data_IF_113469029380
#
_entry.id   IF_113469029380
#
_cell.length_a   1.000
_cell.length_b   1.000
_cell.length_c   1.000
_cell.angle_alpha   90.00
_cell.angle_beta   90.00
_cell.angle_gamma   90.00
#
_symmetry.space_group_name_H-M   'P 1'
#
loop_
_entity.id
_entity.type
_entity.pdbx_description
1 polymer ?
#
# COMPACT_ATOMS: atom_id res chain seq x y z
N UNK A 1 -20.54 3.79 21.24
CA UNK A 1 -19.48 2.61 20.37
C UNK A 1 -18.69 2.49 21.41
N UNK A 2 -18.76 1.08 21.06
CA UNK A 2 -17.82 0.07 22.56
C UNK A 2 -16.33 0.26 22.23
N UNK A 3 -15.43 -0.03 22.94
CA UNK A 3 -13.89 0.22 22.79
C UNK A 3 -13.69 -0.87 22.07
N UNK A 4 -12.14 -1.01 21.00
CA UNK A 4 -11.80 -2.08 20.70
C UNK A 4 -10.60 -2.01 20.56
N UNK A 5 -9.99 -2.34 21.89
CA UNK A 5 -8.10 -2.29 21.88
C UNK A 5 -7.92 -3.15 20.37
N UNK A 6 -7.93 -4.20 19.59
CA UNK A 6 -7.49 -4.94 18.40
C UNK A 6 -7.75 -4.00 17.34
N UNK A 7 -8.08 -2.69 17.18
CA UNK A 7 -7.92 -1.63 16.37
C UNK A 7 -7.08 -0.65 16.76
N UNK A 8 -6.22 -0.54 17.77
CA UNK A 8 -5.16 0.54 18.09
C UNK A 8 -3.74 -0.16 17.33
N UNK A 9 -3.14 0.80 16.60
CA UNK A 9 -1.68 0.64 15.95
C UNK A 9 -0.52 0.98 16.30
N UNK A 10 0.45 -0.22 16.40
CA UNK A 10 1.65 0.25 17.14
C UNK A 10 2.85 -0.11 15.89
N UNK A 11 3.42 0.78 15.30
CA UNK A 11 4.06 0.23 13.59
C UNK A 11 5.10 -0.39 14.44
N UNK A 12 5.37 -1.74 13.96
CA UNK A 12 6.72 -2.45 13.98
C UNK A 12 7.41 -2.24 13.23
N UNK A 13 7.03 -2.43 11.73
CA UNK A 13 7.42 -2.58 10.38
C UNK A 13 7.10 -1.79 9.33
N UNK A 14 7.29 -1.30 8.38
CA UNK A 14 6.69 -0.44 7.14
C UNK A 14 7.33 -0.64 5.84
N UNK A 15 6.70 -0.25 4.66
CA UNK A 15 7.47 0.21 3.07
C UNK A 15 6.71 0.14 2.63
N UNK A 16 7.37 1.53 1.70
CA UNK A 16 6.68 2.00 0.88
C UNK A 16 7.20 1.69 -0.87
N UNK A 17 5.98 1.52 -1.78
CA UNK A 17 6.03 0.78 -2.58
C UNK A 17 5.93 1.95 -3.84
N UNK A 18 5.93 1.71 -5.01
CA UNK A 18 5.55 2.76 -6.41
C UNK A 18 5.19 1.45 -7.67
N UNK A 19 4.47 2.24 -8.22
CA UNK A 19 3.82 1.48 -9.45
C UNK A 19 3.25 2.67 -10.87
N UNK A 20 3.21 1.66 -11.81
CA UNK A 20 2.82 2.19 -13.31
C UNK A 20 1.41 3.13 -12.29
N UNK A 21 1.18 4.04 -12.74
CA UNK A 21 -0.34 4.83 -12.87
C UNK A 21 -1.95 4.17 -13.15
N UNK A 22 -2.72 3.64 -11.94
CA UNK A 22 -3.74 3.08 -11.98
C UNK A 22 -3.49 1.55 -12.05
N UNK A 23 -2.28 0.92 -11.39
CA UNK A 23 -1.69 -0.38 -10.92
C UNK A 23 -3.11 -0.38 -9.70
N UNK A 24 -3.71 -1.35 -9.80
CA UNK A 24 -4.68 -1.66 -8.21
C UNK A 24 -3.61 -2.15 -7.22
N UNK A 25 -4.17 -1.92 -6.15
CA UNK A 25 -3.83 -2.54 -4.79
C UNK A 25 -3.33 -4.10 -4.36
N UNK A 26 -2.06 -3.95 -4.25
CA UNK A 26 -2.32 -5.60 -4.47
C UNK A 26 -3.19 -6.23 -3.60
N UNK A 27 -3.16 -7.41 -4.13
CA UNK A 27 -4.34 -8.54 -3.12
C UNK A 27 -3.23 -9.09 -1.90
N UNK A 28 -1.74 -9.21 -1.87
CA UNK A 28 -0.66 -9.10 -0.90
C UNK A 28 -0.47 -8.23 -0.30
N UNK A 29 -0.40 -7.65 0.74
CA UNK A 29 -0.13 -6.10 1.00
C UNK A 29 1.44 -6.27 1.41
N UNK A 30 1.79 -7.78 2.22
CA UNK A 30 3.08 -7.94 3.05
C UNK A 30 4.22 -8.30 1.95
N UNK A 31 3.65 -9.12 0.88
CA UNK A 31 4.51 -9.24 -0.39
C UNK A 31 3.91 -9.20 -1.58
N UNK A 32 4.02 -7.38 -1.87
CA UNK A 32 3.65 -7.25 -2.94
C UNK A 32 4.06 -7.61 -4.66
N UNK A 33 3.96 -8.20 -5.43
CA UNK A 33 4.01 -8.78 -6.56
C UNK A 33 4.03 -7.54 -7.44
N UNK A 34 4.83 -7.64 -8.94
CA UNK A 34 5.21 -6.61 -9.61
C UNK A 34 4.01 -6.42 -10.46
N UNK A 35 3.41 -4.75 -10.43
CA UNK A 35 4.79 -4.20 -10.95
C UNK A 35 4.91 -3.21 -9.70
N UNK A 36 4.56 -3.51 -8.13
CA UNK A 36 4.59 -2.78 -7.09
C UNK A 36 6.68 -3.39 -6.85
N UNK A 37 7.28 -2.29 -6.54
CA UNK A 37 8.51 -1.93 -6.45
C UNK A 37 8.87 -0.98 -5.07
N UNK A 38 9.49 -1.60 -4.07
CA UNK A 38 9.72 -1.02 -3.01
C UNK A 38 10.92 0.39 -3.68
N UNK A 39 10.37 1.02 -2.85
CA UNK A 39 11.40 2.51 -2.69
C UNK A 39 12.47 2.53 -2.44
N UNK A 40 12.84 2.18 -1.48
CA UNK A 40 14.10 1.62 -0.43
C UNK A 40 13.85 1.82 1.23
N UNK A 41 15.23 1.79 2.02
CA UNK A 41 15.01 2.45 3.16
C UNK A 41 14.74 3.62 3.82
N UNK A 42 13.70 3.68 4.41
CA UNK A 42 12.95 4.74 4.98
C UNK A 42 13.53 4.72 6.63
N UNK A 43 13.43 6.31 7.23
CA UNK A 43 13.45 6.40 8.30
C UNK A 43 12.40 5.88 9.60
N UNK A 44 13.66 6.13 10.36
CA UNK A 44 12.46 5.11 11.06
C UNK A 44 11.82 6.13 12.31
N UNK A 45 12.84 7.83 12.30
CA UNK A 45 11.84 8.45 13.14
C UNK A 45 10.87 9.63 12.60
N UNK A 46 11.17 9.68 11.39
CA UNK A 46 10.47 10.26 10.44
C UNK A 46 9.72 9.54 9.44
N UNK A 47 8.53 8.38 9.92
CA UNK A 47 7.92 7.30 9.45
C UNK A 47 6.96 7.84 8.05
N UNK A 48 6.03 8.49 8.90
CA UNK A 48 4.66 9.11 7.76
C UNK A 48 4.17 10.01 8.26
N UNK A 49 3.73 11.01 7.50
CA UNK A 49 2.74 11.93 8.41
C UNK A 49 1.80 12.43 6.81
N UNK A 50 0.87 13.00 7.15
CA UNK A 50 -0.46 13.52 6.28
C UNK A 50 -0.81 15.36 6.39
N UNK A 51 -0.11 15.91 5.90
CA UNK A 51 -0.62 16.99 6.03
C UNK A 51 -1.98 17.59 5.02
N UNK A 52 -2.95 18.16 6.20
CA UNK A 52 -3.85 18.76 4.69
C UNK A 52 -4.49 20.22 5.36
N UNK A 53 -4.24 20.95 4.00
CA UNK A 53 -4.55 22.25 3.62
C UNK A 53 -5.78 22.60 3.14
N UNK A 54 -6.39 23.67 3.19
CA UNK A 54 -7.33 24.00 2.76
C UNK A 54 -8.76 23.68 3.41
N UNK A 55 -9.68 23.38 2.77
CA UNK A 55 -10.94 23.03 3.90
C UNK A 55 -11.59 23.90 4.30
N UNK A 56 -11.02 25.14 4.32
CA UNK A 56 -11.73 26.46 5.13
C UNK A 56 -12.84 26.98 4.51
N UNK A 57 -13.91 27.17 6.12
CA UNK A 57 -15.59 27.55 6.01
C UNK A 57 -15.82 29.06 5.85
N UNK A 58 -15.97 29.68 4.22
CA UNK A 58 -16.28 30.82 4.06
C UNK A 58 -17.94 31.00 4.25
N UNK A 59 -18.20 31.66 5.40
CA UNK A 59 -19.76 32.15 5.32
C UNK A 59 -20.13 33.56 4.42
N UNK A 60 -21.71 33.29 4.08
CA UNK A 60 -21.58 33.64 2.93
C UNK A 60 -22.92 34.66 3.46
N UNK A 61 -23.39 35.62 3.47
CA UNK A 61 -24.41 36.65 4.51
C UNK A 61 -24.96 37.99 3.74
N UNK A 62 -26.41 37.99 3.60
CA UNK A 62 -26.80 38.69 2.94
C UNK A 62 -26.81 40.13 4.15
N UNK A 63 -27.36 41.24 4.21
CA UNK A 63 -27.52 42.62 4.87
C UNK A 63 -28.79 42.14 5.71
N UNK A 64 -29.24 41.35 5.63
CA UNK A 64 -30.39 40.79 6.43
C UNK A 64 -29.89 39.44 7.27
N UNK A 65 -29.64 38.61 6.53
CA UNK A 65 -28.99 37.76 7.41
C UNK A 65 -27.45 37.23 7.21
N UNK A 66 -26.46 37.39 8.66
CA UNK A 66 -24.65 37.42 8.28
C UNK A 66 -24.71 35.81 8.08
N UNK A 67 -25.67 34.94 8.23
CA UNK A 67 -25.05 33.58 7.67
C UNK A 67 -26.22 32.70 7.16
N UNK A 68 -25.95 33.08 5.66
CA UNK A 68 -27.26 32.71 4.82
C UNK A 68 -26.38 31.17 4.28
N UNK A 69 -25.18 31.32 3.79
CA UNK A 69 -24.92 30.06 3.05
C UNK A 69 -23.30 29.85 3.83
N UNK A 70 -22.91 28.42 3.78
CA UNK A 70 -21.38 28.31 3.99
C UNK A 70 -20.61 27.78 2.74
N UNK A 71 -19.44 28.19 2.64
CA UNK A 71 -18.68 27.82 1.22
C UNK A 71 -17.47 26.90 1.72
N UNK A 72 -16.83 26.08 1.72
CA UNK A 72 -15.99 25.21 1.81
C UNK A 72 -14.51 25.16 0.58
N UNK A 73 -13.58 25.54 0.71
CA UNK A 73 -12.62 25.78 -0.04
C UNK A 73 -12.21 23.68 -0.13
N UNK A 74 -11.73 23.73 -1.24
CA UNK A 74 -10.98 22.51 -1.64
C UNK A 74 -10.19 21.83 -0.52
N UNK A 75 -10.08 20.85 -0.41
CA UNK A 75 -8.96 20.73 0.57
C UNK A 75 -7.83 19.33 -0.29
N UNK A 76 -6.89 19.88 0.15
CA UNK A 76 -5.30 19.25 -0.41
C UNK A 76 -4.65 18.65 0.83
N UNK A 77 -4.63 17.39 0.62
CA UNK A 77 -4.07 16.40 1.21
C UNK A 77 -2.27 16.10 0.62
N UNK A 78 -1.12 15.99 1.37
CA UNK A 78 -0.01 15.94 1.17
C UNK A 78 0.74 14.38 1.84
N UNK A 79 1.03 13.55 1.54
CA UNK A 79 2.04 12.61 2.53
C UNK A 79 3.24 12.42 2.66
N UNK A 80 3.73 12.45 3.44
CA UNK A 80 4.92 12.97 3.56
C UNK A 80 6.11 11.14 4.10
N UNK A 81 7.41 10.89 4.04
CA UNK A 81 8.10 10.29 4.42
C UNK A 81 9.49 10.67 3.96
N UNK A 82 10.65 9.98 4.45
CA UNK A 82 11.78 10.17 4.77
C UNK A 82 12.46 9.14 4.10
N UNK A 83 13.20 9.02 3.00
CA UNK A 83 14.16 8.02 1.96
C UNK A 83 15.37 8.18 2.76
N UNK A 84 16.10 6.89 2.90
CA UNK A 84 17.71 7.04 3.27
C UNK A 84 18.27 6.24 2.19
N UNK A 85 17.39 5.69 1.20
CA UNK A 85 18.48 4.74 -0.34
C UNK A 85 18.85 6.42 -1.28
N UNK A 86 19.86 6.38 -1.27
CA UNK A 86 20.38 7.75 -2.34
C UNK A 86 21.18 7.26 -3.74
N UNK A 87 20.22 6.21 -4.08
CA UNK A 87 20.76 5.03 -5.49
C UNK A 87 19.89 5.67 -6.72
N UNK A 88 19.83 5.75 -7.84
CA UNK A 88 19.39 6.73 -9.06
C UNK A 88 17.78 6.65 -9.15
N UNK A 89 17.19 5.61 -8.20
CA UNK A 89 15.47 5.45 -8.05
C UNK A 89 15.30 6.55 -6.88
N UNK A 90 15.70 6.55 -5.67
CA UNK A 90 15.57 7.65 -4.77
C UNK A 90 16.08 9.14 -5.12
N UNK A 91 17.01 9.54 -6.00
CA UNK A 91 17.58 10.55 -6.59
C UNK A 91 16.16 11.02 -7.46
N UNK A 92 16.07 10.05 -8.44
CA UNK A 92 15.02 10.72 -9.70
C UNK A 92 13.42 10.89 -8.35
N UNK A 93 13.23 10.58 -7.55
CA UNK A 93 12.02 10.12 -6.94
C UNK A 93 12.20 12.02 -5.75
N UNK A 94 13.37 12.30 -5.31
CA UNK A 94 13.99 13.32 -5.06
C UNK A 94 13.46 14.81 -6.14
N UNK A 95 14.37 14.69 -7.03
CA UNK A 95 14.92 15.99 -8.37
C UNK A 95 14.40 15.79 -9.32
N UNK A 96 13.56 14.63 -9.07
CA UNK A 96 12.01 14.47 -10.73
C UNK A 96 12.59 13.66 -11.50
N UNK A 97 11.26 13.44 -12.36
CA UNK A 97 11.47 12.00 -13.12
C UNK A 97 12.37 12.21 -14.54
N UNK A 98 12.43 13.70 -15.04
CA UNK A 98 13.23 14.07 -16.19
C UNK A 98 14.62 14.34 -15.55
N UNK A 99 15.43 14.20 -13.95
CA UNK A 99 16.72 14.07 -13.53
C UNK A 99 17.57 13.19 -14.67
N UNK A 100 18.64 13.55 -15.16
CA UNK A 100 19.51 12.95 -16.29
C UNK A 100 20.56 12.07 -15.89
N UNK A 101 20.74 10.94 -16.07
CA UNK A 101 22.09 9.60 -15.79
C UNK A 101 23.08 10.49 -17.09
N UNK A 102 23.99 10.74 -16.43
CA UNK A 102 25.01 11.89 -16.87
C UNK A 102 26.37 10.33 -17.47
N UNK A 103 26.88 10.31 -18.59
CA UNK A 103 28.23 9.15 -19.07
C UNK A 103 29.03 8.29 -17.80
N UNK A 104 28.94 9.46 -16.75
CA UNK A 104 29.44 8.72 -15.70
C UNK A 104 28.79 8.31 -14.66
N UNK A 105 27.66 8.24 -14.91
CA UNK A 105 26.58 7.48 -13.93
C UNK A 105 26.09 8.30 -12.53
N UNK A 106 26.12 9.61 -12.74
CA UNK A 106 25.86 10.46 -12.13
C UNK A 106 24.14 10.92 -12.27
N UNK A 107 23.71 11.25 -11.30
CA UNK A 107 22.36 11.92 -11.71
C UNK A 107 22.39 13.43 -11.45
N UNK A 108 22.05 14.22 -12.51
CA UNK A 108 22.04 15.72 -12.74
C UNK A 108 20.80 16.24 -12.37
N UNK A 109 20.89 17.52 -11.47
CA UNK A 109 19.38 18.14 -11.13
C UNK A 109 18.64 18.88 -12.33
N UNK A 110 17.65 18.52 -12.67
CA UNK A 110 17.07 19.74 -13.54
C UNK A 110 17.22 20.76 -12.92
N UNK A 111 17.33 21.67 -14.05
CA UNK A 111 16.85 23.16 -13.44
C UNK A 111 15.38 23.57 -13.63
N UNK A 112 14.16 22.77 -14.42
CA UNK A 112 12.87 22.67 -14.02
C UNK A 112 12.45 21.13 -13.75
N UNK A 113 12.80 20.55 -12.18
CA UNK A 113 12.07 19.49 -11.79
C UNK A 113 10.53 18.96 -12.07
N UNK A 114 10.37 17.72 -13.06
CA UNK A 114 9.28 17.26 -13.15
C UNK A 114 8.84 16.01 -11.56
N UNK A 115 7.76 16.15 -11.07
CA UNK A 115 7.05 15.13 -10.35
C UNK A 115 7.37 13.90 -11.02
N UNK A 116 7.44 12.80 -10.33
CA UNK A 116 7.43 11.52 -10.75
C UNK A 116 5.93 11.28 -10.42
N UNK A 117 5.21 10.89 -11.10
CA UNK A 117 3.51 10.32 -11.68
C UNK A 117 3.95 8.96 -11.38
N UNK A 118 3.33 7.97 -10.23
CA UNK A 118 2.92 6.69 -10.16
C UNK A 118 2.03 6.29 -8.87
N UNK A 119 1.28 5.33 -9.19
CA UNK A 119 0.80 4.71 -7.99
C UNK A 119 1.15 4.83 -6.71
N UNK A 120 1.19 4.73 -5.94
CA UNK A 120 1.63 4.51 -4.84
C UNK A 120 0.96 3.83 -3.53
N UNK A 121 1.99 3.25 -2.83
CA UNK A 121 1.58 2.19 -1.78
C UNK A 121 1.80 2.52 -0.48
N UNK A 122 1.58 2.76 0.86
CA UNK A 122 2.35 2.72 2.31
C UNK A 122 1.82 1.49 2.80
N UNK A 123 2.37 0.98 3.59
CA UNK A 123 1.91 -0.30 4.34
C UNK A 123 2.84 -0.49 5.66
N UNK A 124 1.90 -0.51 6.70
CA UNK A 124 2.54 -0.56 8.16
C UNK A 124 1.73 -1.79 8.58
N UNK A 125 2.62 -2.57 9.54
CA UNK A 125 2.30 -4.06 10.05
C UNK A 125 2.86 -3.93 11.68
N UNK A 126 1.69 -4.18 12.30
CA UNK A 126 1.63 -4.49 13.40
C UNK A 126 1.76 -6.07 14.21
N UNK A 127 2.33 -6.77 14.20
CA UNK A 127 2.42 -7.97 14.19
C UNK A 127 1.98 -8.74 13.34
N UNK A 128 0.38 -9.18 13.43
CA UNK A 128 -0.73 -9.94 12.29
C UNK A 128 -1.45 -9.01 11.58
N UNK A 129 -1.57 -7.77 11.78
CA UNK A 129 -2.33 -6.86 11.44
C UNK A 129 -1.48 -5.67 10.72
N UNK A 130 -2.43 -5.51 9.79
CA UNK A 130 -1.78 -4.13 8.33
C UNK A 130 -2.65 -3.45 8.29
N UNK A 131 -2.48 -2.16 8.04
CA UNK A 131 -2.83 -0.92 7.56
C UNK A 131 -2.06 -0.55 6.51
N UNK A 132 -3.01 0.28 5.70
CA UNK A 132 -2.04 0.54 4.29
C UNK A 132 -3.08 2.01 3.68
N UNK A 133 -1.97 2.92 3.30
CA UNK A 133 -2.46 3.61 2.06
C UNK A 133 -2.25 3.51 0.78
N UNK A 134 -3.17 3.48 0.44
CA UNK A 134 -3.00 3.67 -1.68
C UNK A 134 -3.57 4.82 -2.21
N UNK A 135 -2.47 5.10 -3.06
CA UNK A 135 -2.95 6.26 -4.28
C UNK A 135 -2.82 5.54 -5.15
N UNK A 136 -4.00 5.26 -6.45
CA UNK A 136 -3.60 4.76 -7.73
C UNK A 136 -3.08 5.90 -8.69
N UNK A 137 -3.04 6.97 -8.58
CA UNK A 137 -2.23 7.95 -8.73
C UNK A 137 -1.83 9.37 -7.73
N UNK A 138 -0.39 9.50 -8.11
CA UNK A 138 0.05 10.23 -7.22
C UNK A 138 1.45 11.19 -7.80
N UNK A 139 1.53 12.68 -7.35
CA UNK A 139 2.98 13.12 -7.84
C UNK A 139 3.61 13.07 -6.72
N UNK A 140 4.79 12.38 -6.98
CA UNK A 140 6.30 12.45 -5.75
C UNK A 140 6.67 13.29 -6.15
N UNK A 141 7.80 14.09 -5.33
CA UNK A 141 8.86 14.96 -4.70
C UNK A 141 9.37 15.44 -4.02
N UNK A 142 10.22 16.33 -4.23
CA UNK A 142 10.90 17.27 -3.20
C UNK A 142 9.95 17.90 -1.68
N UNK A 143 10.06 17.42 -0.52
CA UNK A 143 9.00 17.77 0.45
C UNK A 143 9.93 18.89 1.24
N UNK A 144 11.35 18.13 1.45
CA UNK A 144 11.63 19.42 1.77
C UNK A 144 13.35 19.69 1.83
N UNK A 145 14.39 20.29 1.95
CA UNK A 145 15.70 20.60 2.06
C UNK A 145 16.48 19.20 2.12
N UNK A 146 17.24 18.80 1.46
CA UNK A 146 18.52 17.61 2.09
C UNK A 146 19.54 18.15 2.92
N UNK A 147 19.41 17.86 4.11
CA UNK A 147 20.48 18.37 5.11
C UNK A 147 21.20 17.05 5.37
N UNK A 148 22.56 17.44 5.78
CA UNK A 148 23.87 16.64 5.80
C UNK A 148 23.77 16.90 7.82
N UNK A 149 23.33 16.44 8.80
CA UNK A 149 23.22 16.85 9.88
C UNK A 149 24.51 16.40 10.52
N UNK A 150 24.84 15.21 10.82
CA UNK A 150 25.87 14.81 11.80
C UNK A 150 26.27 13.11 10.95
N UNK A 151 26.95 12.76 11.60
CA UNK A 151 27.85 11.08 11.26
C UNK A 151 27.06 10.17 12.09
N UNK A 152 26.27 10.50 12.88
CA UNK A 152 25.40 9.34 13.94
C UNK A 152 24.37 8.98 13.72
N UNK A 153 23.33 9.60 12.84
CA UNK A 153 22.26 9.32 12.14
C UNK A 153 22.62 9.17 10.21
N UNK A 154 21.58 8.46 9.62
CA UNK A 154 21.41 8.35 8.39
C UNK A 154 20.68 9.53 8.10
N UNK A 155 21.49 10.01 6.50
CA UNK A 155 21.17 10.81 5.85
C UNK A 155 19.82 10.43 5.41
N UNK A 156 18.93 11.72 4.54
CA UNK A 156 17.60 11.03 4.31
C UNK A 156 16.84 12.54 3.17
N UNK A 157 16.54 12.26 2.24
CA UNK A 157 15.69 12.35 1.60
C UNK A 157 14.41 12.82 2.12
N UNK A 158 13.64 13.86 2.02
CA UNK A 158 12.01 14.22 2.27
C UNK A 158 11.54 13.85 1.35
N UNK A 159 10.95 13.24 1.19
CA UNK A 159 10.11 12.65 -0.11
C UNK A 159 8.03 13.40 -0.01
N UNK A 160 7.69 13.74 -0.51
CA UNK A 160 6.47 14.26 -0.51
C UNK A 160 5.68 13.28 -1.85
N UNK A 161 4.61 13.23 -1.48
CA UNK A 161 3.45 12.38 -2.17
C UNK A 161 1.90 13.20 -2.16
N UNK A 162 1.54 13.74 -3.29
CA UNK A 162 0.54 14.32 -3.40
C UNK A 162 -0.65 13.54 -3.74
N UNK A 163 -1.37 12.61 -3.32
CA UNK A 163 -2.78 12.25 -3.88
C UNK A 163 -3.27 12.35 -4.74
N UNK A 164 -3.51 12.16 -6.10
CA UNK A 164 -4.76 12.71 -7.53
C UNK A 164 -5.75 11.86 -7.77
N UNK A 165 -6.47 12.68 -7.72
CA UNK A 165 -8.34 11.33 -8.45
C UNK A 165 -7.61 10.62 -10.03
N UNK A 166 -8.08 9.50 -9.76
CA UNK A 166 -7.63 8.78 -11.31
C UNK A 166 -8.76 8.22 -11.54
N UNK A 167 -9.05 8.42 -13.04
CA UNK A 167 -10.23 7.64 -14.02
C UNK A 167 -11.58 8.41 -13.10
N UNK A 168 -12.48 7.35 -12.83
CA UNK A 168 -14.37 7.61 -12.28
C UNK A 168 -14.25 7.72 -11.13
N UNK A 169 -12.36 7.83 -10.32
CA UNK A 169 -12.79 7.95 -9.02
C UNK A 169 -13.67 9.24 -8.23
N UNK A 170 -13.89 9.31 -7.28
CA UNK A 170 -13.96 10.41 -6.45
C UNK A 170 -13.61 10.75 -5.27
N UNK A 171 -12.95 10.00 -5.44
CA UNK A 171 -11.67 10.21 -4.06
C UNK A 171 -9.92 9.63 -4.74
N UNK A 172 -9.37 10.60 -3.63
CA UNK A 172 -7.46 10.31 -4.06
C UNK A 172 -6.75 8.95 -3.76
N UNK A 173 -7.38 9.01 -2.31
CA UNK A 173 -6.28 7.93 -1.93
C UNK A 173 -7.19 6.87 -1.05
N UNK A 174 -7.23 5.85 -0.98
CA UNK A 174 -7.81 4.86 0.06
C UNK A 174 -6.99 4.46 1.51
N UNK A 175 -7.71 4.37 2.39
CA UNK A 175 -6.89 3.25 3.42
C UNK A 175 -7.56 2.18 4.08
N UNK A 176 -6.66 1.04 4.35
CA UNK A 176 -6.91 -0.18 4.05
C UNK A 176 -7.04 -0.16 6.15
N UNK A 177 -8.63 -0.06 6.69
CA UNK A 177 -8.60 -0.20 8.15
C UNK A 177 -7.33 -1.33 8.53
N UNK A 178 -7.42 -0.91 9.56
CA UNK A 178 -6.31 -2.01 10.46
C UNK A 178 -6.91 -3.34 10.85
N UNK A 179 -6.20 -4.45 9.96
CA UNK A 179 -6.91 -5.77 10.26
C UNK A 179 -5.73 -7.08 10.02
N UNK A 180 -6.12 -8.07 10.36
CA UNK A 180 -5.64 -8.92 9.85
C UNK A 180 -5.06 -9.37 8.71
N UNK A 181 -4.11 -9.23 7.93
CA UNK A 181 -3.79 -10.08 6.45
C UNK A 181 -4.16 -10.55 6.38
N UNK A 182 -5.62 -11.10 5.64
CA UNK A 182 -5.54 -12.45 5.09
C UNK A 182 -4.82 -12.73 4.09
N UNK A 183 -4.19 -13.55 3.88
CA UNK A 183 -3.44 -13.92 3.15
C UNK A 183 -4.03 -14.04 1.71
N UNK A 184 -3.44 -13.13 0.55
CA UNK A 184 -4.10 -12.86 -0.33
C UNK A 184 -3.98 -13.38 -1.27
N UNK A 185 -4.39 -14.50 -2.20
CA UNK A 185 -4.48 -14.90 -3.24
C UNK A 185 -5.24 -16.54 -3.09
N UNK A 186 -5.28 -16.68 -1.57
CA UNK A 186 -6.21 -17.61 -0.61
C UNK A 186 -7.56 -17.77 -0.86
N UNK A 187 -7.98 -18.50 -1.75
CA UNK A 187 -10.05 -18.40 -1.80
C UNK A 187 -10.41 -19.37 -0.77
N UNK A 188 -10.83 -19.01 -0.03
CA UNK A 188 -11.85 -19.69 0.74
C UNK A 188 -12.62 -20.39 0.25
N UNK A 189 -12.76 -21.59 0.71
CA UNK A 189 -13.55 -23.06 0.09
C UNK A 189 -14.76 -22.69 0.61
N UNK A 190 -15.52 -23.51 0.44
CA UNK A 190 -17.01 -24.27 0.93
C UNK A 190 -16.53 -25.43 1.93
N UNK A 191 -17.37 -25.28 3.55
CA UNK A 191 -17.11 -26.79 4.92
C UNK A 191 -16.96 -27.75 3.43
N UNK A 192 -16.19 -28.98 3.17
CA UNK A 192 -16.08 -30.16 2.89
C UNK A 192 -16.23 -30.16 0.95
N UNK A 193 -16.05 -28.93 0.99
CA UNK A 193 -16.22 -28.82 -0.78
C UNK A 193 -14.43 -28.06 -1.29
N UNK A 194 -14.21 -28.16 -2.42
CA UNK A 194 -13.28 -27.44 -2.72
C UNK A 194 -13.17 -27.51 -4.27
N UNK A 195 -12.58 -26.75 -5.05
CA UNK A 195 -13.01 -25.78 -7.02
C UNK A 195 -11.20 -26.10 -7.23
N UNK A 196 -10.41 -26.82 -7.87
CA UNK A 196 -9.35 -26.64 -8.21
C UNK A 196 -9.15 -25.33 -9.12
N UNK A 197 -8.13 -24.84 -9.90
CA UNK A 197 -7.75 -23.80 -10.51
C UNK A 197 -8.07 -24.50 -11.74
N UNK A 198 -8.81 -24.02 -12.57
CA UNK A 198 -9.17 -24.70 -13.73
C UNK A 198 -10.13 -25.60 -14.07
N UNK A 199 -10.65 -26.11 -13.05
CA UNK A 199 -11.41 -26.62 -12.73
C UNK A 199 -13.15 -25.94 -12.43
N UNK A 200 -14.22 -26.63 -13.11
CA UNK A 200 -15.86 -25.82 -13.05
C UNK A 200 -16.54 -27.06 -11.99
N UNK A 201 -15.84 -27.85 -11.51
CA UNK A 201 -16.50 -28.81 -10.42
C UNK A 201 -15.70 -28.63 -9.02
N UNK A 202 -16.93 -28.45 -8.13
CA UNK A 202 -16.29 -28.95 -6.85
C UNK A 202 -15.69 -30.23 -6.77
N UNK A 203 -14.72 -30.55 -5.69
CA UNK A 203 -14.41 -31.66 -4.84
C UNK A 203 -14.95 -31.93 -3.55
N UNK A 204 -15.54 -32.63 -3.36
CA UNK A 204 -15.92 -32.99 -1.58
C UNK A 204 -14.87 -33.66 -0.76
N UNK A 205 -14.47 -32.73 -0.02
CA UNK A 205 -13.70 -32.68 1.30
C UNK A 205 -13.94 -32.88 2.70
N UNK A 206 -13.27 -33.95 3.26
CA UNK A 206 -13.26 -34.75 4.49
C UNK A 206 -12.89 -34.29 4.95
N UNK A 207 -11.14 -34.67 4.67
CA UNK A 207 -9.85 -34.25 5.73
C UNK A 207 -8.48 -33.64 4.41
N UNK A 208 -7.21 -33.76 5.32
CA UNK A 208 -6.42 -32.97 4.24
C UNK A 208 -5.58 -33.82 3.53
N UNK A 209 -6.18 -35.32 3.92
CA UNK A 209 -5.54 -36.36 2.95
C UNK A 209 -6.19 -36.93 1.78
N UNK A 210 -7.04 -36.49 1.60
CA UNK A 210 -8.08 -36.40 0.02
C UNK A 210 -7.51 -35.27 -0.64
N UNK A 211 -7.31 -33.92 -0.32
CA UNK A 211 -6.62 -33.10 -0.70
C UNK A 211 -5.45 -33.22 -1.20
N UNK A 212 -4.43 -33.60 -0.31
CA UNK A 212 -3.33 -34.27 -0.95
C UNK A 212 -3.06 -35.29 -2.02
N UNK A 213 -4.51 -35.73 -2.58
CA UNK A 213 -4.17 -37.21 -3.22
C UNK A 213 -4.43 -36.55 -4.89
N UNK A 214 -5.10 -35.23 -4.97
CA UNK A 214 -5.44 -34.13 -5.94
C UNK A 214 -4.10 -33.69 -6.70
N UNK A 215 -3.78 -33.81 -8.05
CA UNK A 215 -2.91 -32.86 -8.70
C UNK A 215 -2.09 -31.98 -8.40
N UNK A 216 -0.94 -31.73 -8.15
CA UNK A 216 -0.92 -30.47 -7.70
C UNK A 216 -0.85 -29.18 -8.87
N UNK A 217 -1.39 -29.15 -10.26
CA UNK A 217 -1.26 -28.19 -11.18
C UNK A 217 -2.26 -27.53 -11.32
N UNK A 218 -3.61 -28.18 -10.11
CA UNK A 218 -4.54 -27.75 -10.17
C UNK A 218 -4.62 -26.30 -9.30
N UNK A 219 -3.73 -26.24 -8.45
CA UNK A 219 -3.89 -25.48 -7.41
C UNK A 219 -3.00 -24.07 -7.11
N UNK A 220 -3.31 -23.20 -6.72
CA UNK A 220 -2.85 -21.78 -7.13
C UNK A 220 -2.03 -21.70 -5.49
N UNK A 221 -1.06 -21.14 -5.35
CA UNK A 221 -0.10 -21.06 -3.81
C UNK A 221 -1.09 -20.19 -3.41
N UNK A 222 -1.12 -20.41 -1.97
CA UNK A 222 -1.89 -19.29 -0.98
C UNK A 222 -3.64 -19.73 -1.01
N UNK A 223 -4.12 -20.45 -2.00
CA UNK A 223 -5.39 -20.88 -1.87
C UNK A 223 -5.66 -21.97 -0.65
N UNK A 224 -6.64 -21.53 0.17
CA UNK A 224 -7.26 -22.32 0.95
C UNK A 224 -8.46 -22.98 0.74
N UNK A 225 -8.68 -24.15 1.69
CA UNK A 225 -10.16 -24.96 1.62
C UNK A 225 -10.67 -24.82 3.11
N UNK A 226 -11.57 -24.86 3.41
CA UNK A 226 -12.30 -25.24 4.71
C UNK A 226 -12.79 -27.12 4.78
N UNK A 227 -12.38 -27.67 5.34
CA UNK A 227 -12.26 -29.22 5.60
C UNK A 227 -13.66 -29.81 6.24
N UNK A 228 -14.19 -30.66 6.17
CA UNK A 228 -15.49 -31.26 6.83
C UNK A 228 -15.28 -31.27 8.41
N UNK A 229 -13.84 -30.78 8.59
CA UNK A 229 -13.97 -30.90 10.54
C UNK A 229 -14.03 -29.84 10.72
N UNK A 230 -14.74 -28.62 9.90
CA UNK A 230 -14.72 -27.11 9.91
C UNK A 230 -12.43 -26.41 9.89
N UNK A 231 -11.78 -27.37 9.78
CA UNK A 231 -10.35 -26.94 10.03
C UNK A 231 -10.09 -26.66 8.86
N UNK A 232 -9.04 -25.72 8.42
CA UNK A 232 -8.36 -25.21 7.11
C UNK A 232 -6.94 -25.70 6.38
N UNK A 233 -6.90 -25.80 5.29
CA UNK A 233 -6.11 -26.22 4.99
C UNK A 233 -5.37 -25.40 3.78
N UNK A 234 -4.34 -24.94 3.33
CA UNK A 234 -3.53 -23.96 2.33
C UNK A 234 -2.55 -24.51 1.78
N UNK A 235 -2.73 -24.40 0.35
CA UNK A 235 -1.91 -24.53 -0.57
C UNK A 235 -0.35 -24.03 -0.70
N UNK A 236 0.97 -24.24 -0.10
CA UNK A 236 2.21 -23.39 0.04
C UNK A 236 2.99 -23.90 -1.75
N UNK A 237 2.41 -24.30 -2.50
CA UNK A 237 2.95 -24.13 -3.69
C UNK A 237 3.46 -25.58 -4.26
N UNK A 238 3.36 -26.50 -3.47
CA UNK A 238 4.08 -27.84 -3.39
C UNK A 238 3.33 -28.98 -3.17
N UNK A 239 2.94 -28.65 -1.32
CA UNK A 239 1.93 -29.47 -0.79
C UNK A 239 0.70 -28.55 -0.32
N UNK A 240 -0.58 -29.56 0.33
CA UNK A 240 -1.07 -28.64 1.19
C UNK A 240 -0.74 -29.33 3.03
N UNK A 241 -1.04 -28.02 3.27
CA UNK A 241 -0.78 -27.79 5.00
C UNK A 241 -1.74 -27.51 5.59
N UNK A 242 -1.66 -28.23 6.72
CA UNK A 242 -3.05 -27.22 8.00
C UNK A 242 -2.81 -26.34 7.90
N UNK A 243 -4.23 -25.27 7.85
CA UNK A 243 -3.93 -23.57 8.67
C UNK A 243 -4.52 -23.02 7.35
N UNK A 244 -4.77 -21.79 7.51
CA UNK A 244 -4.57 -20.77 6.61
C UNK A 244 -2.70 -20.54 6.37
N UNK A 245 -2.50 -20.24 4.96
CA UNK A 245 -1.39 -19.79 4.72
C UNK A 245 -1.55 -18.29 5.21
N UNK A 246 -0.10 -18.23 5.84
CA UNK A 246 0.26 -16.80 6.16
C UNK A 246 0.86 -15.68 5.05
#
# INVERSE_FOLDING_TARGET
MALNDAATLVIGSGNYLTAPVGTDIPTDLLVPVSPWEAVGHTSLEDIFSIASEGGEATVIGSLQNKSLRTKYSARTETMAFTLQQFDVKGLKLYYGSNAPILPDGSVGVPADPVPTTSAFLAVFVDGENVFAFYAPKAEIYRNDDLSFGDTESLAGLPIGVKPMTYGANSWTYAITPLGTVAATGATAGTPGSFTPAGSTAPYDLVDLDLITASPATAWTTGQYVVLGDGSNASWNGTDWVAGIAA
#
